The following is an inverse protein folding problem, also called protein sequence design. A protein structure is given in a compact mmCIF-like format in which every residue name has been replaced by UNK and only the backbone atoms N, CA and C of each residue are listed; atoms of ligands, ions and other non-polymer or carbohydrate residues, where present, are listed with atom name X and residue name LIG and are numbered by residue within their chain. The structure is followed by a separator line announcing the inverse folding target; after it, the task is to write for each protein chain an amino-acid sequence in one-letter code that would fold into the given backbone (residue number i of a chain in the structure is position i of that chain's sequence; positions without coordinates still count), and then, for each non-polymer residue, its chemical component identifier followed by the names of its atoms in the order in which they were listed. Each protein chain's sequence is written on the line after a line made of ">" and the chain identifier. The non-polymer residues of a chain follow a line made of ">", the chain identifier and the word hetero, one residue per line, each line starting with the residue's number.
data_IF_162374339108
#
_entry.id   IF_162374339108
#
_cell.length_a   1.000
_cell.length_b   1.000
_cell.length_c   1.000
_cell.angle_alpha   90.00
_cell.angle_beta   90.00
_cell.angle_gamma   90.00
#
_symmetry.space_group_name_H-M   'P 1'
#
loop_
_entity.id
_entity.type
_entity.pdbx_description
1 polymer ?
#
# COMPACT_ATOMS: atom_id res chain seq x y z
N UNK A 1 -15.62 11.06 9.99
CA UNK A 1 -15.27 12.01 8.82
C UNK A 1 -14.94 11.01 7.55
N UNK A 2 -15.50 11.27 6.09
CA UNK A 2 -15.51 10.34 5.19
C UNK A 2 -13.76 10.55 4.45
N UNK A 3 -13.69 8.81 4.98
CA UNK A 3 -12.19 8.68 4.21
C UNK A 3 -12.25 8.87 2.42
N UNK A 4 -11.27 9.84 2.35
CA UNK A 4 -11.54 10.38 1.11
C UNK A 4 -10.15 9.37 0.25
N UNK A 5 -11.17 8.51 -0.21
CA UNK A 5 -9.97 7.62 -1.56
C UNK A 5 -9.20 7.90 -2.39
N UNK A 6 -9.32 8.96 -2.80
CA UNK A 6 -8.86 9.59 -4.11
C UNK A 6 -7.43 10.30 -4.07
N UNK A 7 -6.99 10.43 -2.15
CA UNK A 7 -6.12 10.94 -2.18
C UNK A 7 -4.78 9.75 -2.31
N UNK A 8 -3.96 9.69 -2.94
CA UNK A 8 -2.60 8.85 -2.97
C UNK A 8 -1.66 9.10 -1.97
N UNK A 9 -1.25 7.96 -1.08
CA UNK A 9 -0.21 7.88 -0.08
C UNK A 9 0.97 7.32 -0.62
N UNK A 10 2.08 8.21 -0.67
CA UNK A 10 3.45 8.08 -1.08
C UNK A 10 4.10 7.83 0.15
N UNK A 11 4.33 5.92 0.21
CA UNK A 11 5.29 5.61 1.76
C UNK A 11 6.77 5.94 1.37
N UNK A 12 7.69 6.49 1.74
CA UNK A 12 9.20 6.62 1.17
C UNK A 12 10.10 5.76 1.93
N UNK A 13 10.93 5.43 1.84
CA UNK A 13 12.33 4.46 2.30
C UNK A 13 12.07 4.70 3.69
N UNK A 14 12.44 5.91 4.22
CA UNK A 14 12.68 5.99 5.72
C UNK A 14 11.16 5.54 6.71
N UNK A 15 9.98 5.58 6.29
CA UNK A 15 8.91 4.79 6.65
C UNK A 15 8.48 3.34 6.70
N UNK A 16 8.96 2.84 5.46
CA UNK A 16 9.26 1.43 5.31
C UNK A 16 10.20 0.74 6.00
N UNK A 17 11.80 1.64 6.38
CA UNK A 17 12.52 1.30 7.31
C UNK A 17 11.58 0.98 8.82
N UNK A 18 11.09 2.07 9.22
CA UNK A 18 10.34 1.89 10.76
C UNK A 18 9.46 0.74 10.65
N UNK A 19 8.45 0.63 10.44
CA UNK A 19 7.48 -0.36 9.97
C UNK A 19 8.29 -1.80 9.73
N UNK A 20 9.54 -2.11 9.37
CA UNK A 20 10.12 -2.80 9.46
C UNK A 20 9.69 -4.14 8.05
N UNK A 21 9.52 -3.06 7.04
CA UNK A 21 8.77 -3.85 5.77
C UNK A 21 8.98 -4.69 5.19
N UNK A 22 8.59 -5.37 4.57
CA UNK A 22 8.96 -6.81 4.20
C UNK A 22 8.05 -6.83 2.84
N UNK A 23 8.19 -6.57 1.16
CA UNK A 23 8.14 -6.87 0.02
C UNK A 23 8.15 -8.28 -0.46
N UNK A 24 7.02 -8.61 -0.46
CA UNK A 24 7.05 -10.14 -1.28
C UNK A 24 6.81 -9.67 -2.82
N UNK A 25 7.70 -10.50 -3.80
CA UNK A 25 7.61 -9.87 -5.23
C UNK A 25 6.98 -10.83 -5.84
N UNK A 26 6.77 -12.07 -5.28
CA UNK A 26 5.63 -13.06 -5.58
C UNK A 26 4.40 -13.19 -5.44
N UNK A 27 4.08 -12.95 -4.57
CA UNK A 27 2.54 -12.24 -4.12
C UNK A 27 2.24 -11.10 -4.33
N UNK A 28 3.11 -10.30 -4.58
CA UNK A 28 2.83 -8.69 -5.06
C UNK A 28 2.19 -8.15 -3.60
N UNK A 29 2.98 -8.69 -2.55
CA UNK A 29 2.38 -7.99 -1.15
C UNK A 29 3.84 -7.52 -0.20
N UNK A 30 3.21 -6.27 0.41
CA UNK A 30 3.37 -5.62 1.25
C UNK A 30 3.04 -6.09 2.72
N UNK A 31 4.00 -6.46 3.58
CA UNK A 31 3.66 -6.25 4.82
C UNK A 31 4.28 -5.30 5.63
N UNK A 32 3.45 -4.49 6.73
CA UNK A 32 4.28 -3.92 7.92
C UNK A 32 4.10 -4.46 9.20
N UNK A 33 4.80 -4.53 9.71
CA UNK A 33 4.63 -4.63 11.39
C UNK A 33 4.71 -3.39 12.41
N UNK A 34 3.71 -2.95 12.64
CA UNK A 34 3.81 -2.15 13.62
C UNK A 34 3.52 -2.89 15.38
N UNK A 35 4.37 -2.43 16.17
CA UNK A 35 3.84 -3.30 17.65
C UNK A 35 4.16 -4.55 17.31
N UNK A 36 2.69 -5.17 17.61
CA UNK A 36 2.05 -6.43 17.70
C UNK A 36 1.14 -7.02 16.65
N UNK A 37 1.03 -5.67 15.41
CA UNK A 37 0.39 -6.26 14.28
C UNK A 37 0.45 -6.07 13.44
N UNK A 38 0.32 -7.14 12.38
CA UNK A 38 1.01 -6.99 11.25
C UNK A 38 -0.12 -6.43 10.15
N UNK A 39 0.38 -5.89 8.96
CA UNK A 39 -0.70 -5.28 8.23
C UNK A 39 -0.25 -6.10 6.98
N UNK A 40 -1.12 -5.96 5.89
CA UNK A 40 -0.51 -6.61 4.55
C UNK A 40 -1.26 -5.97 3.24
N UNK A 41 -0.78 -5.55 2.93
CA UNK A 41 -1.15 -4.40 1.90
C UNK A 41 -1.34 -5.24 0.58
N UNK A 42 -2.01 -5.33 -0.53
CA UNK A 42 -1.67 -5.70 -1.76
C UNK A 42 -1.67 -5.17 -2.76
N UNK A 43 -0.17 -4.57 -3.40
CA UNK A 43 0.65 -3.52 -4.40
C UNK A 43 -0.18 -3.39 -5.25
N UNK A 44 -0.69 -4.06 -6.01
CA UNK A 44 -1.55 -4.14 -7.36
C UNK A 44 -2.38 -3.79 -7.41
N UNK A 45 -3.52 -4.16 -6.39
CA UNK A 45 -4.28 -3.29 -5.91
C UNK A 45 -4.07 -1.77 -5.35
N UNK A 46 -3.28 -1.63 -4.69
CA UNK A 46 -3.11 -0.61 -4.16
C UNK A 46 -2.63 0.85 -5.22
N UNK A 47 -2.15 0.36 -6.21
CA UNK A 47 -1.38 0.71 -7.15
C UNK A 47 -2.11 1.51 -8.72
N UNK A 48 -3.94 0.76 -8.26
CA UNK A 48 -5.02 1.09 -8.71
C UNK A 48 -4.99 2.69 -8.44
N UNK A 49 -4.64 3.76 -9.90
CA UNK A 49 -5.22 4.93 -9.85
C UNK A 49 -6.77 5.18 -9.45
N UNK A 50 -7.47 6.33 -9.27
CA UNK A 50 -8.77 5.96 -9.24
C UNK A 50 -9.29 6.59 -10.36
N UNK A 51 -8.66 6.65 -11.79
CA UNK A 51 -8.83 6.76 -13.01
C UNK A 51 -8.50 6.11 -14.01
N UNK A 52 -8.65 4.57 -13.73
CA UNK A 52 -8.68 3.73 -14.78
C UNK A 52 -10.10 3.23 -14.91
N UNK A 53 -10.66 4.71 -15.75
CA UNK A 53 -12.07 4.69 -16.61
C UNK A 53 -11.36 3.57 -17.91
N UNK A 54 -12.20 2.62 -18.27
CA UNK A 54 -11.88 2.02 -19.14
C UNK A 54 -12.99 2.77 -20.56
N UNK A 55 -11.79 3.51 -20.45
CA UNK A 55 -11.66 4.30 -22.43
C UNK A 55 -11.39 2.89 -23.19
N UNK A 56 -12.14 2.89 -24.03
CA UNK A 56 -12.83 1.70 -24.99
C UNK A 56 -11.65 1.96 -26.53
#
# INVERSE_FOLDING_TARGET
>A
MEEDDDIQLILGRPFLQTGRCMIDLEDGTLTLKVDNEVVKLNVLKAMKHPKEKEEC
#
